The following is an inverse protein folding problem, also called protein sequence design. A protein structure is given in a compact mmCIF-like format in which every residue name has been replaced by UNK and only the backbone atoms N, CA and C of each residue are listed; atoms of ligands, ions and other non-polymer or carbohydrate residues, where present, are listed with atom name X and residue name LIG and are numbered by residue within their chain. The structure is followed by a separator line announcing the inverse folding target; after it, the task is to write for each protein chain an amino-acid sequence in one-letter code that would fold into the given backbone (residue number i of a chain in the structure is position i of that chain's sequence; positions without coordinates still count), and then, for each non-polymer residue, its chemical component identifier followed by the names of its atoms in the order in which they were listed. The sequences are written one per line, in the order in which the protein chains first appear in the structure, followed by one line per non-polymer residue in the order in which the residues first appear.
data_IF_362249487457
#
_entry.id   IF_362249487457
#
_cell.length_a   1.000
_cell.length_b   1.000
_cell.length_c   1.000
_cell.angle_alpha   90.00
_cell.angle_beta   90.00
_cell.angle_gamma   90.00
#
_symmetry.space_group_name_H-M   'P 1'
#
loop_
_entity.id
_entity.type
_entity.pdbx_description
1 polymer ?
#
# COMPACT_ATOMS: atom_id res chain seq x y z
N UNK A 1 31.29 -46.70 -19.81
CA UNK A 1 32.10 -46.65 -18.71
C UNK A 1 31.56 -44.67 -18.49
N UNK A 2 30.96 -44.20 -17.54
CA UNK A 2 30.00 -43.39 -17.41
C UNK A 2 31.07 -42.28 -16.99
N UNK A 3 31.77 -41.54 -17.58
CA UNK A 3 33.02 -40.06 -17.59
C UNK A 3 31.98 -39.15 -16.30
N UNK A 4 32.24 -39.48 -14.98
CA UNK A 4 31.66 -38.18 -14.15
C UNK A 4 32.23 -37.53 -14.60
N UNK A 5 32.15 -36.08 -14.42
CA UNK A 5 32.68 -34.51 -14.85
C UNK A 5 32.54 -34.40 -13.28
N UNK A 6 33.95 -33.95 -12.73
CA UNK A 6 34.57 -33.07 -10.93
C UNK A 6 33.33 -32.25 -10.92
N UNK A 7 32.82 -32.30 -9.66
CA UNK A 7 31.52 -31.15 -9.10
C UNK A 7 33.24 -30.25 -8.04
N UNK A 8 33.09 -29.39 -9.15
CA UNK A 8 34.49 -28.48 -8.46
C UNK A 8 33.76 -27.98 -7.20
N UNK A 9 34.66 -28.44 -6.30
CA UNK A 9 34.26 -27.84 -4.97
C UNK A 9 35.01 -26.27 -4.30
N UNK A 10 34.00 -25.63 -4.06
CA UNK A 10 34.75 -24.16 -4.34
C UNK A 10 36.49 -23.94 -3.35
N UNK A 11 36.88 -23.26 -4.49
CA UNK A 11 38.57 -22.62 -3.36
C UNK A 11 38.40 -21.91 -1.85
N UNK A 12 39.09 -22.37 -1.34
CA UNK A 12 38.59 -21.70 -0.03
C UNK A 12 39.81 -20.04 -0.03
N UNK A 13 38.69 -19.31 0.29
CA UNK A 13 39.19 -17.91 0.43
C UNK A 13 38.54 -16.78 -0.13
N UNK A 14 37.55 -16.80 -0.27
CA UNK A 14 36.91 -15.09 -0.39
C UNK A 14 37.79 -14.13 0.31
N UNK A 15 38.36 -13.31 -0.04
CA UNK A 15 39.08 -12.14 0.61
C UNK A 15 37.67 -11.38 0.99
N UNK A 16 37.54 -11.23 2.49
CA UNK A 16 36.28 -10.45 2.99
C UNK A 16 36.17 -9.06 2.69
N UNK A 17 37.16 -8.15 2.22
CA UNK A 17 37.27 -6.89 1.74
C UNK A 17 36.65 -7.15 0.41
N UNK A 18 36.90 -7.92 -0.44
CA UNK A 18 36.36 -8.02 -1.76
C UNK A 18 34.61 -8.56 -1.70
N UNK A 19 34.35 -9.57 -1.06
CA UNK A 19 33.48 -10.06 -0.75
C UNK A 19 32.09 -8.78 -0.24
N UNK A 20 32.52 -7.93 1.30
CA UNK A 20 31.85 -7.05 1.43
C UNK A 20 31.59 -5.87 0.05
N UNK A 21 33.10 -5.07 -0.27
CA UNK A 21 32.71 -4.69 -1.67
C UNK A 21 31.52 -5.29 -2.42
N UNK A 22 32.10 -6.45 -3.11
CA UNK A 22 31.03 -6.82 -3.77
C UNK A 22 29.25 -6.85 -3.42
N UNK A 23 28.81 -7.02 -2.32
CA UNK A 23 27.36 -6.88 -1.48
C UNK A 23 27.49 -5.44 -1.90
N UNK A 24 28.11 -4.63 -1.17
CA UNK A 24 27.93 -2.97 -1.07
C UNK A 24 27.30 -2.44 -2.32
N UNK A 25 28.38 -2.63 -4.08
CA UNK A 25 28.13 -2.44 -5.05
C UNK A 25 26.89 -3.33 -5.43
N UNK A 26 26.04 -4.60 -5.07
CA UNK A 26 25.09 -5.25 -5.58
C UNK A 26 24.02 -4.85 -5.01
N UNK A 27 24.59 -4.32 -4.03
CA UNK A 27 23.12 -3.48 -3.03
C UNK A 27 22.93 -1.91 -3.57
N UNK A 28 23.86 -1.17 -3.85
CA UNK A 28 23.41 0.18 -4.49
C UNK A 28 23.01 -0.40 -6.02
N UNK A 29 23.51 -1.20 -6.85
CA UNK A 29 23.17 -1.30 -8.30
C UNK A 29 21.49 -1.63 -8.30
N UNK A 30 21.17 -2.63 -7.16
CA UNK A 30 19.73 -3.10 -6.79
C UNK A 30 18.98 -1.97 -6.22
N UNK A 31 19.23 -0.81 -5.92
CA UNK A 31 18.37 -0.06 -4.71
C UNK A 31 18.09 1.25 -6.18
N UNK A 32 19.45 1.84 -7.09
CA UNK A 32 19.23 2.73 -8.87
C UNK A 32 17.98 2.18 -9.15
N UNK A 33 18.19 0.38 -9.25
CA UNK A 33 17.69 -0.17 -10.94
C UNK A 33 15.83 -0.51 -9.95
N UNK A 34 15.66 -0.64 -8.78
CA UNK A 34 14.38 -0.46 -8.07
C UNK A 34 14.05 1.23 -8.08
N UNK A 35 14.73 2.08 -7.97
CA UNK A 35 13.95 3.55 -8.60
C UNK A 35 13.63 3.70 -9.76
N UNK A 36 14.21 3.26 -10.78
CA UNK A 36 13.97 3.26 -11.72
C UNK A 36 12.92 1.97 -12.36
N UNK A 37 12.16 1.52 -11.77
CA UNK A 37 11.45 0.21 -12.18
C UNK A 37 12.03 -1.40 -12.58
N UNK A 38 13.27 -1.27 -12.88
CA UNK A 38 14.12 -2.05 -13.54
C UNK A 38 14.05 -2.78 -12.48
N UNK A 39 12.92 -4.18 -12.91
CA UNK A 39 13.03 -5.63 -12.13
C UNK A 39 14.00 -6.59 -12.37
N UNK A 40 14.37 -6.43 -13.70
CA UNK A 40 14.85 -7.31 -14.20
C UNK A 40 16.38 -6.75 -13.71
N UNK A 41 17.06 -5.94 -13.54
CA UNK A 41 18.23 -5.45 -13.42
C UNK A 41 18.03 -5.85 -11.84
N UNK A 42 17.33 -5.21 -11.36
CA UNK A 42 17.02 -5.68 -9.56
C UNK A 42 17.39 -7.31 -9.62
N UNK A 43 16.41 -8.07 -10.15
CA UNK A 43 16.73 -9.19 -10.14
C UNK A 43 18.24 -10.04 -10.30
N UNK A 44 18.66 -9.24 -11.55
CA UNK A 44 19.89 -9.83 -11.13
C UNK A 44 21.08 -9.58 -10.55
N UNK A 45 21.12 -8.33 -9.32
CA UNK A 45 21.80 -7.86 -8.50
C UNK A 45 21.76 -8.73 -7.12
N UNK A 46 20.11 -9.41 -6.70
CA UNK A 46 19.76 -10.14 -5.91
C UNK A 46 20.10 -11.50 -6.42
N UNK A 47 20.74 -12.59 -7.58
CA UNK A 47 21.39 -13.58 -7.98
C UNK A 47 22.74 -13.51 -7.65
N UNK A 48 23.45 -12.19 -7.98
CA UNK A 48 24.77 -12.48 -7.92
C UNK A 48 25.21 -12.31 -6.31
N UNK A 49 24.40 -11.75 -5.59
CA UNK A 49 24.46 -11.92 -3.70
C UNK A 49 24.27 -13.39 -3.89
N UNK A 50 23.42 -14.02 -4.04
CA UNK A 50 22.75 -15.45 -3.63
C UNK A 50 23.34 -16.16 -4.11
N UNK A 51 24.34 -16.66 -5.15
CA UNK A 51 25.06 -17.43 -5.25
C UNK A 51 26.32 -17.26 -4.28
N UNK A 52 26.95 -16.67 -3.39
CA UNK A 52 27.70 -16.55 -2.33
C UNK A 52 27.25 -16.73 -1.24
N UNK A 53 25.79 -16.37 -0.86
CA UNK A 53 24.93 -16.42 0.39
C UNK A 53 23.37 -16.71 0.30
N UNK A 54 23.21 -17.94 -0.38
CA UNK A 54 21.92 -18.10 -0.83
C UNK A 54 20.65 -18.42 0.25
N UNK A 55 21.15 -18.01 1.67
CA UNK A 55 20.11 -18.24 2.28
C UNK A 55 20.04 -16.71 2.81
N UNK A 56 20.34 -15.91 2.44
CA UNK A 56 20.01 -14.66 2.94
C UNK A 56 18.36 -14.35 2.59
N UNK A 57 18.10 -14.19 3.84
CA UNK A 57 16.24 -13.91 3.44
C UNK A 57 15.93 -12.83 3.53
N UNK A 58 16.56 -11.88 3.72
CA UNK A 58 16.39 -10.07 2.91
C UNK A 58 16.52 -10.05 1.57
N UNK A 59 17.39 -11.09 0.76
CA UNK A 59 18.01 -10.67 -0.69
C UNK A 59 17.12 -11.72 -1.49
N UNK A 60 16.27 -12.75 -0.67
CA UNK A 60 15.50 -13.92 -0.94
C UNK A 60 14.04 -13.22 -0.94
N UNK A 61 13.47 -11.91 -0.42
CA UNK A 61 12.23 -11.36 -0.39
C UNK A 61 12.29 -10.59 -1.60
N UNK A 62 13.48 -9.95 -1.70
CA UNK A 62 13.88 -8.55 -2.46
C UNK A 62 13.90 -9.59 -4.21
N UNK A 63 14.36 -10.27 -3.90
CA UNK A 63 14.47 -11.34 -5.12
C UNK A 63 13.10 -11.91 -6.06
N UNK A 64 12.31 -12.26 -4.71
CA UNK A 64 10.69 -12.97 -4.98
C UNK A 64 9.81 -11.48 -5.34
N UNK A 65 10.42 -10.59 -4.93
CA UNK A 65 9.32 -9.19 -5.36
C UNK A 65 9.67 -8.80 -6.37
N UNK A 66 11.14 -9.24 -7.13
CA UNK A 66 11.66 -8.46 -8.59
C UNK A 66 11.16 -9.38 -9.21
N UNK A 67 10.52 -11.09 -9.04
CA UNK A 67 10.01 -11.89 -10.12
C UNK A 67 8.84 -11.87 -10.10
N UNK A 68 7.98 -11.28 -8.54
CA UNK A 68 6.75 -10.79 -8.64
C UNK A 68 6.22 -9.94 -9.80
N UNK A 69 7.04 -8.85 -9.50
CA UNK A 69 6.96 -7.84 -10.74
C UNK A 69 6.90 -8.14 -12.19
N UNK A 70 7.77 -9.00 -12.40
CA UNK A 70 8.17 -9.72 -13.67
C UNK A 70 7.43 -10.46 -14.36
N UNK A 71 6.30 -11.04 -13.19
CA UNK A 71 5.16 -11.64 -13.90
C UNK A 71 5.76 -13.91 -13.72
N UNK A 72 6.77 -13.44 -13.09
CA UNK A 72 7.42 -15.03 -12.63
C UNK A 72 6.88 -15.41 -11.74
N UNK A 73 5.31 -15.70 -11.76
CA UNK A 73 4.72 -15.46 -10.08
C UNK A 73 5.13 -17.02 -9.47
N UNK A 74 4.94 -18.17 -10.34
CA UNK A 74 5.56 -19.56 -9.72
C UNK A 74 7.03 -20.05 -8.91
N UNK A 75 8.16 -18.76 -9.58
CA UNK A 75 9.33 -18.78 -9.09
C UNK A 75 9.36 -17.80 -7.44
N UNK A 76 8.61 -16.92 -7.78
CA UNK A 76 8.17 -15.90 -7.00
C UNK A 76 7.81 -16.49 -5.84
N UNK A 77 6.86 -17.55 -5.94
CA UNK A 77 5.89 -18.71 -4.52
C UNK A 77 7.04 -19.19 -4.12
N UNK A 78 7.96 -19.92 -5.53
CA UNK A 78 8.59 -21.28 -4.59
C UNK A 78 9.73 -19.99 -3.53
N UNK A 79 10.25 -18.56 -3.48
CA UNK A 79 11.20 -18.11 -3.10
C UNK A 79 10.16 -17.72 -1.53
N UNK A 80 9.24 -17.51 -1.80
CA UNK A 80 8.28 -16.98 -0.99
C UNK A 80 8.09 -18.00 0.59
N UNK A 81 7.65 -19.28 -0.48
CA UNK A 81 7.34 -20.44 0.24
C UNK A 81 8.58 -20.90 1.05
N UNK A 82 9.93 -20.86 0.61
CA UNK A 82 11.30 -21.37 1.07
C UNK A 82 11.25 -20.31 2.54
N UNK A 83 10.95 -18.60 2.35
CA UNK A 83 10.97 -18.09 4.02
C UNK A 83 9.66 -18.09 4.60
N UNK A 84 8.31 -18.79 4.42
CA UNK A 84 7.43 -19.42 4.93
C UNK A 84 8.00 -20.98 5.66
N UNK A 85 8.49 -21.52 4.84
CA UNK A 85 9.10 -22.84 5.85
C UNK A 85 9.96 -22.52 6.50
N UNK A 86 10.68 -21.81 6.59
CA UNK A 86 12.03 -21.51 7.63
C UNK A 86 11.57 -21.31 8.95
N UNK A 87 12.47 -21.59 9.97
CA UNK A 87 12.66 -21.48 11.45
C UNK A 87 11.90 -19.61 11.48
N UNK A 88 10.87 -19.26 12.83
CA UNK A 88 10.82 -18.04 13.08
C UNK A 88 11.96 -17.12 13.35
N UNK A 89 12.74 -17.96 14.01
CA UNK A 89 14.14 -16.93 14.03
C UNK A 89 14.38 -16.18 12.47
N UNK A 90 14.66 -17.15 11.65
CA UNK A 90 15.00 -17.16 10.15
C UNK A 90 14.05 -16.05 9.35
N UNK A 91 12.87 -16.42 9.71
CA UNK A 91 11.61 -15.55 9.29
C UNK A 91 12.33 -14.02 9.64
N UNK A 92 12.43 -13.99 10.51
CA UNK A 92 12.97 -12.63 11.27
C UNK A 92 13.52 -11.52 10.61
N UNK A 93 14.63 -12.22 9.53
CA UNK A 93 16.03 -11.65 8.71
C UNK A 93 15.36 -11.43 7.65
N UNK A 94 14.08 -11.98 7.34
CA UNK A 94 13.40 -11.46 5.47
C UNK A 94 13.10 -9.96 5.82
N UNK A 95 13.00 -9.45 4.64
CA UNK A 95 11.62 -8.23 4.67
C UNK A 95 10.48 -8.08 5.28
N UNK A 96 10.67 -7.19 5.65
CA UNK A 96 9.57 -7.00 6.76
C UNK A 96 8.08 -7.50 6.25
N UNK A 97 7.88 -7.03 4.73
CA UNK A 97 6.89 -7.32 3.86
C UNK A 97 6.81 -8.39 3.20
N UNK A 98 7.73 -9.50 3.68
CA UNK A 98 7.75 -10.65 2.73
C UNK A 98 6.56 -11.31 2.62
N UNK A 99 5.31 -11.75 3.62
CA UNK A 99 4.37 -12.02 3.52
C UNK A 99 3.54 -11.61 2.93
N UNK A 100 3.42 -10.30 2.56
CA UNK A 100 2.35 -9.23 1.81
C UNK A 100 2.71 -9.94 0.74
N UNK A 101 4.05 -10.38 0.14
CA UNK A 101 4.70 -10.70 -1.24
C UNK A 101 4.13 -11.81 -1.18
N UNK A 102 3.85 -12.46 -0.34
CA UNK A 102 3.70 -14.31 -0.66
C UNK A 102 2.24 -14.12 -0.71
N UNK A 103 1.20 -13.06 -0.51
CA UNK A 103 -0.44 -13.12 -0.23
C UNK A 103 -0.50 -12.61 -1.65
N UNK A 104 0.05 -11.68 -2.51
CA UNK A 104 0.12 -11.00 -3.27
C UNK A 104 0.44 -12.27 -4.71
N UNK A 105 1.20 -12.46 -4.45
CA UNK A 105 1.77 -14.10 -5.56
C UNK A 105 0.85 -15.10 -5.24
N UNK A 106 0.32 -15.39 -4.59
CA UNK A 106 -0.57 -16.00 -4.03
C UNK A 106 -2.05 -16.03 -4.89
N UNK A 107 -2.67 -14.75 -4.80
CA UNK A 107 -3.77 -14.02 -5.27
C UNK A 107 -3.76 -14.31 -7.27
N UNK A 108 -2.45 -13.88 -7.54
CA UNK A 108 -1.60 -13.96 -9.27
C UNK A 108 -2.12 -15.36 -9.36
N UNK A 109 -1.71 -16.25 -8.64
CA UNK A 109 -1.76 -17.89 -8.69
C UNK A 109 -3.51 -18.76 -8.56
N UNK A 110 -4.07 -17.77 -8.14
CA UNK A 110 -5.49 -18.41 -7.75
C UNK A 110 -5.69 -18.84 -6.82
N UNK A 111 -4.39 -19.01 -6.11
CA UNK A 111 -4.61 -19.43 -4.36
C UNK A 111 -5.60 -18.85 -3.29
N UNK A 112 -6.89 -19.06 -3.54
CA UNK A 112 -7.60 -18.32 -2.55
C UNK A 112 -7.78 -18.90 -1.20
N UNK A 113 -7.46 -19.87 -0.92
CA UNK A 113 -7.52 -20.74 0.23
C UNK A 113 -5.47 -19.71 0.78
N UNK A 114 -4.67 -19.85 0.32
CA UNK A 114 -3.30 -18.85 0.44
C UNK A 114 -3.81 -17.67 0.55
N UNK A 115 -4.38 -17.05 -0.18
CA UNK A 115 -4.74 -15.42 0.20
C UNK A 115 -5.10 -14.87 1.65
N UNK A 116 -6.21 -16.42 2.07
CA UNK A 116 -6.92 -15.79 3.41
C UNK A 116 -5.97 -16.34 4.23
N UNK A 117 -5.23 -17.16 4.02
CA UNK A 117 -4.18 -17.59 5.39
C UNK A 117 -3.11 -16.95 5.53
N UNK A 118 -2.49 -16.56 4.46
CA UNK A 118 -0.83 -14.99 4.39
C UNK A 118 -1.90 -14.05 5.01
N UNK A 119 -2.38 -13.18 4.17
CA UNK A 119 -2.71 -12.10 4.40
C UNK A 119 -3.76 -11.94 5.45
N UNK A 120 -4.14 -12.61 6.13
CA UNK A 120 -4.31 -13.05 7.95
C UNK A 120 -3.39 -12.76 8.41
N UNK A 121 -2.43 -13.84 7.94
CA UNK A 121 -1.18 -13.78 8.93
C UNK A 121 -0.53 -12.27 8.85
N UNK A 122 -0.37 -11.36 7.73
CA UNK A 122 0.14 -10.26 7.67
C UNK A 122 -0.19 -9.48 8.13
N UNK A 123 -1.99 -9.37 8.18
CA UNK A 123 -2.94 -8.42 8.88
C UNK A 123 -2.78 -8.05 10.47
N UNK A 124 -2.29 -9.64 11.14
CA UNK A 124 -2.59 -9.96 12.52
C UNK A 124 -0.88 -9.58 13.16
N UNK A 125 0.13 -9.93 12.10
CA UNK A 125 1.78 -9.65 12.36
C UNK A 125 1.51 -8.14 12.65
N UNK A 126 1.23 -7.07 11.77
CA UNK A 126 0.69 -5.75 11.45
C UNK A 126 0.35 -4.83 12.63
N UNK A 127 -0.69 -5.64 12.97
CA UNK A 127 -1.67 -5.42 14.13
C UNK A 127 -0.96 -5.62 15.54
N UNK A 128 0.02 -6.41 15.69
CA UNK A 128 1.19 -7.20 17.05
C UNK A 128 1.75 -6.21 17.03
N UNK A 129 2.71 -5.25 15.77
CA UNK A 129 4.08 -4.43 16.13
C UNK A 129 2.97 -3.20 16.07
N UNK A 130 1.63 -2.75 15.97
CA UNK A 130 1.16 -0.92 16.08
C UNK A 130 0.11 -1.15 16.69
N UNK A 131 -0.09 -2.02 17.71
CA UNK A 131 -1.06 -2.10 18.29
C UNK A 131 -0.59 -1.62 19.87
N UNK A 132 0.24 -1.07 20.19
CA UNK A 132 0.56 -0.53 21.02
C UNK A 132 0.71 0.75 21.36
N UNK A 133 0.32 1.65 20.35
CA UNK A 133 -0.43 3.15 20.55
C UNK A 133 -1.51 3.26 21.82
N UNK A 134 -1.78 4.52 22.15
CA UNK A 134 -2.67 4.51 22.70
C UNK A 134 -4.24 5.08 21.96
N UNK A 135 -5.00 4.06 22.48
CA UNK A 135 -6.14 3.95 22.51
C UNK A 135 -7.01 4.99 23.26
N UNK A 136 -7.99 5.74 22.18
CA UNK A 136 -9.14 6.08 22.14
C UNK A 136 -10.16 5.46 22.69
N UNK A 137 -11.59 5.93 23.63
CA UNK A 137 -12.67 5.66 23.90
C UNK A 137 -13.90 5.82 22.88
N UNK A 138 -14.67 5.10 22.22
CA UNK A 138 -15.80 5.81 21.28
C UNK A 138 -16.36 6.71 22.35
N UNK A 139 -17.22 8.05 22.01
CA UNK A 139 -17.81 8.36 22.54
C UNK A 139 -19.37 8.25 23.24
N UNK A 140 -19.63 7.22 22.37
CA UNK A 140 -20.80 6.64 22.75
C UNK A 140 -21.08 4.99 21.97
N UNK A 141 -22.10 4.60 22.62
CA UNK A 141 -22.12 2.79 22.09
C UNK A 141 -22.04 2.58 20.52
N UNK A 142 -22.97 3.69 20.09
CA UNK A 142 -22.96 3.88 18.28
C UNK A 142 -22.91 5.08 18.13
N UNK A 143 -22.91 5.35 16.75
CA UNK A 143 -23.16 6.79 16.17
C UNK A 143 -24.67 7.00 16.65
N UNK A 144 -24.38 8.66 16.35
CA UNK A 144 -25.80 9.13 15.77
C UNK A 144 -26.55 8.89 14.43
N UNK A 145 -27.72 8.61 14.53
CA UNK A 145 -27.85 8.83 12.65
C UNK A 145 -27.52 9.62 11.48
N UNK A 146 -27.35 9.35 10.63
CA UNK A 146 -26.42 10.01 9.66
C UNK A 146 -27.34 11.38 9.63
N UNK A 147 -26.93 12.92 8.96
CA UNK A 147 -28.12 13.62 8.95
C UNK A 147 -27.24 14.37 7.52
N UNK A 148 -28.06 14.12 6.81
CA UNK A 148 -27.77 14.48 4.96
C UNK A 148 -28.27 16.05 4.83
N UNK A 149 -28.87 16.54 5.42
CA UNK A 149 -29.66 17.78 5.56
C UNK A 149 -28.66 19.09 5.37
N UNK A 150 -27.27 18.73 6.16
CA UNK A 150 -26.31 19.20 6.71
C UNK A 150 -25.01 18.68 6.04
N UNK A 151 -24.82 19.11 4.90
CA UNK A 151 -23.63 18.34 3.96
C UNK A 151 -22.44 19.00 4.41
N UNK A 152 -22.09 19.56 5.16
CA UNK A 152 -20.83 20.49 5.38
C UNK A 152 -20.12 19.33 6.74
N UNK A 153 -21.14 18.47 7.44
CA UNK A 153 -20.93 17.54 8.37
C UNK A 153 -20.37 15.94 8.16
N UNK A 154 -20.94 16.01 6.77
CA UNK A 154 -20.60 14.22 5.92
C UNK A 154 -19.34 14.89 4.53
N UNK A 155 -18.27 14.73 4.84
CA UNK A 155 -17.19 15.05 3.81
C UNK A 155 -16.28 13.67 3.47
N UNK A 156 -16.00 13.37 2.14
CA UNK A 156 -15.60 12.93 0.96
C UNK A 156 -13.63 13.44 0.77
N UNK A 157 -13.15 12.72 2.29
CA UNK A 157 -11.93 13.49 2.03
C UNK A 157 -10.65 12.99 0.86
N UNK A 158 -10.17 14.41 -0.04
CA UNK A 158 -8.52 13.55 -0.54
C UNK A 158 -8.24 14.21 -0.56
N UNK A 159 -6.53 14.09 -0.74
CA UNK A 159 -5.63 14.99 -1.41
C UNK A 159 -4.77 14.60 -2.32
N UNK A 160 -4.35 16.06 -3.39
CA UNK A 160 -4.21 15.98 -4.20
C UNK A 160 -2.44 16.87 -4.16
N UNK A 161 -1.75 15.96 -5.02
CA UNK A 161 -0.45 17.17 -5.08
C UNK A 161 0.18 16.30 -6.48
N UNK A 162 0.96 17.27 -7.26
CA UNK A 162 1.65 17.12 -8.53
C UNK A 162 1.24 17.54 -9.77
N UNK A 163 1.14 17.01 -11.13
CA UNK A 163 0.52 17.57 -11.99
C UNK A 163 -0.13 15.91 -13.09
N UNK A 164 0.31 14.89 -12.34
CA UNK A 164 0.02 13.49 -13.01
C UNK A 164 -1.58 13.83 -13.67
N UNK A 165 -2.20 13.03 -14.63
CA UNK A 165 -3.24 13.40 -15.30
C UNK A 165 -4.14 12.40 -14.86
N UNK A 166 -3.38 11.33 -14.23
CA UNK A 166 -3.76 9.88 -13.32
C UNK A 166 -4.36 10.28 -11.96
N UNK A 167 -4.28 10.93 -11.48
CA UNK A 167 -4.73 12.01 -10.23
C UNK A 167 -5.57 13.06 -10.28
N UNK A 168 -5.14 13.87 -11.28
CA UNK A 168 -6.18 15.11 -11.46
C UNK A 168 -7.15 14.76 -12.34
N UNK A 169 -7.49 14.28 -13.33
CA UNK A 169 -8.19 13.96 -13.99
C UNK A 169 -9.25 13.15 -13.33
N UNK A 170 -8.65 12.04 -12.86
CA UNK A 170 -9.94 11.10 -11.87
C UNK A 170 -10.28 11.93 -10.79
N UNK A 171 -9.67 12.59 -10.14
CA UNK A 171 -10.49 13.60 -8.92
C UNK A 171 -11.23 14.48 -9.47
N UNK A 172 -11.36 15.29 -10.44
CA UNK A 172 -12.22 16.15 -11.56
C UNK A 172 -13.54 15.07 -11.70
N UNK A 173 -13.25 14.02 -12.19
CA UNK A 173 -14.37 12.80 -12.46
C UNK A 173 -15.17 12.74 -11.37
N UNK A 174 -14.04 12.18 -9.94
CA UNK A 174 -14.76 12.02 -8.56
C UNK A 174 -15.31 13.26 -8.03
N UNK A 175 -15.43 14.33 -8.12
CA UNK A 175 -16.16 15.57 -8.06
C UNK A 175 -17.20 15.62 -8.87
N UNK A 176 -17.04 15.17 -9.92
CA UNK A 176 -17.81 15.81 -11.12
C UNK A 176 -19.32 15.00 -10.63
N UNK A 177 -19.20 13.16 -10.37
CA UNK A 177 -20.35 12.13 -9.73
C UNK A 177 -20.64 12.35 -8.34
N UNK A 178 -19.77 12.53 -7.40
CA UNK A 178 -20.16 12.73 -6.12
C UNK A 178 -21.34 13.46 -5.51
N UNK A 179 -22.04 14.14 -5.90
CA UNK A 179 -23.55 14.67 -5.92
C UNK A 179 -24.96 14.06 -6.19
N UNK A 180 -24.46 12.78 -6.64
CA UNK A 180 -25.10 11.74 -8.10
C UNK A 180 -25.22 10.49 -7.05
N UNK A 181 -24.21 10.47 -6.38
CA UNK A 181 -23.83 8.83 -6.00
C UNK A 181 -23.86 9.28 -4.04
N UNK A 182 -23.41 10.64 -3.95
CA UNK A 182 -23.35 11.06 -2.43
C UNK A 182 -24.14 11.90 -2.03
N UNK A 183 -25.44 11.93 -2.39
CA UNK A 183 -26.63 13.11 -2.03
C UNK A 183 -26.30 13.37 -0.50
N UNK A 184 -25.88 14.84 -0.23
CA UNK A 184 -25.99 15.37 1.22
C UNK A 184 -24.76 15.23 1.34
N UNK A 185 -23.66 15.36 1.07
CA UNK A 185 -21.76 15.21 0.96
C UNK A 185 -21.08 16.18 0.25
N UNK A 186 -19.97 16.63 1.19
CA UNK A 186 -19.50 17.18 0.17
C UNK A 186 -17.85 16.87 -0.26
N UNK A 187 -17.28 16.96 -1.29
CA UNK A 187 -15.99 17.30 -1.35
C UNK A 187 -14.89 17.85 -0.46
N UNK A 188 -13.97 17.72 0.21
CA UNK A 188 -12.84 18.37 0.68
C UNK A 188 -11.43 17.95 0.14
N UNK A 189 -10.45 18.82 0.05
CA UNK A 189 -9.95 18.35 -1.37
C UNK A 189 -8.33 19.19 -0.50
N UNK A 190 -7.79 18.64 0.07
CA UNK A 190 -6.66 18.99 0.24
C UNK A 190 -5.61 19.19 -0.59
N UNK A 191 -4.98 19.80 -1.28
CA UNK A 191 -3.95 20.43 -2.16
C UNK A 191 -2.65 21.48 -2.52
N UNK A 192 -2.08 21.59 -2.68
CA UNK A 192 -1.27 22.69 -3.00
C UNK A 192 -0.39 22.94 -4.64
N UNK A 193 0.19 23.77 -4.46
CA UNK A 193 0.93 24.92 -5.53
C UNK A 193 1.30 24.04 -6.35
N UNK A 194 1.39 22.53 -6.30
CA UNK A 194 2.30 21.65 -7.02
C UNK A 194 1.26 20.88 -8.48
N UNK A 195 -0.25 21.24 -7.70
CA UNK A 195 -1.55 21.15 -8.46
C UNK A 195 -1.63 22.01 -9.78
N UNK A 196 -1.32 22.03 -11.13
CA UNK A 196 -1.82 22.83 -11.55
C UNK A 196 -3.25 23.84 -11.87
N UNK A 197 -2.95 25.09 -12.06
CA UNK A 197 -3.94 26.10 -11.91
C UNK A 197 -5.53 25.87 -12.51
N UNK A 198 -5.09 25.17 -13.95
CA UNK A 198 -6.33 24.95 -14.72
C UNK A 198 -6.99 23.63 -13.66
N UNK A 199 -6.50 23.20 -12.84
CA UNK A 199 -6.90 21.84 -11.97
C UNK A 199 -7.87 22.44 -10.79
N UNK A 200 -7.19 23.05 -9.78
CA UNK A 200 -7.94 24.24 -9.21
C UNK A 200 -9.59 24.95 -9.34
N UNK A 201 -9.29 25.56 -10.89
CA UNK A 201 -10.33 25.84 -11.45
C UNK A 201 -11.94 24.89 -11.52
N UNK A 202 -10.81 24.19 -11.93
CA UNK A 202 -11.94 22.64 -12.21
C UNK A 202 -12.92 21.94 -10.98
N UNK A 203 -12.03 22.14 -9.84
CA UNK A 203 -12.21 21.61 -8.79
C UNK A 203 -13.25 22.47 -7.84
N UNK A 204 -12.91 23.68 -7.94
CA UNK A 204 -13.63 25.03 -7.68
C UNK A 204 -15.36 24.99 -7.65
N UNK A 205 -15.84 24.08 -7.26
CA UNK A 205 -17.45 23.66 -7.30
C UNK A 205 -18.37 23.87 -6.11
N UNK A 206 -19.95 23.77 -6.49
CA UNK A 206 -20.66 23.95 -4.98
C UNK A 206 -20.53 22.87 -3.98
N UNK A 207 -20.14 22.35 -4.14
CA UNK A 207 -20.13 20.54 -3.64
C UNK A 207 -18.52 20.58 -2.30
N UNK A 208 -17.63 21.49 -2.85
CA UNK A 208 -16.30 20.90 -2.90
C UNK A 208 -15.96 22.55 -1.75
N UNK A 209 -15.01 21.76 -1.17
CA UNK A 209 -14.20 22.57 -0.08
C UNK A 209 -12.64 22.15 -0.22
N UNK A 210 -12.06 23.56 -0.82
CA UNK A 210 -10.44 23.75 -1.26
C UNK A 210 -9.70 24.21 -0.13
N UNK A 211 -9.09 22.82 0.43
CA UNK A 211 -7.85 23.37 1.62
C UNK A 211 -6.90 23.52 1.11
N UNK A 212 -5.41 24.61 0.97
CA UNK A 212 -4.64 24.62 0.47
C UNK A 212 -3.46 24.46 1.77
N UNK A 213 -3.06 23.43 0.87
CA UNK A 213 -1.80 22.89 1.98
C UNK A 213 -0.24 23.48 1.41
N UNK A 214 -0.10 24.25 0.24
CA UNK A 214 0.95 24.72 0.30
C UNK A 214 2.22 25.15 1.05
N UNK A 215 1.68 25.51 2.00
CA UNK A 215 2.59 26.04 3.50
C UNK A 215 3.00 24.52 4.49
N UNK A 216 2.23 23.92 4.30
CA UNK A 216 2.51 22.62 5.10
C UNK A 216 3.29 21.33 4.88
N UNK A 217 4.31 21.34 5.19
CA UNK A 217 5.92 20.74 4.98
C UNK A 217 6.36 19.89 6.10
N UNK A 218 5.50 19.35 7.19
CA UNK A 218 5.86 18.75 8.33
C UNK A 218 5.27 17.17 7.69
N UNK A 219 3.88 17.37 6.95
CA UNK A 219 3.06 15.54 6.85
C UNK A 219 3.48 15.50 5.76
N UNK A 220 3.65 14.13 4.85
CA UNK A 220 3.40 13.53 3.99
C UNK A 220 2.03 13.65 3.17
N UNK A 221 1.82 14.42 1.74
CA UNK A 221 1.20 14.30 1.15
C UNK A 221 -0.07 13.37 1.11
N UNK A 222 0.18 12.66 1.49
CA UNK A 222 -0.95 11.58 1.04
C UNK A 222 -1.72 11.51 2.03
N UNK A 223 -0.99 11.84 3.57
CA UNK A 223 -1.90 12.19 4.63
C UNK A 223 -2.54 13.43 4.89
N UNK A 224 -2.28 14.17 4.17
CA UNK A 224 -3.37 15.57 4.22
C UNK A 224 -5.14 15.34 4.01
N UNK A 225 -5.39 14.12 3.44
CA UNK A 225 -6.96 13.63 3.67
C UNK A 225 -7.49 13.07 4.92
N UNK A 226 -6.40 12.86 5.97
CA UNK A 226 -6.89 12.40 7.68
C UNK A 226 -7.19 13.45 7.97
N UNK A 227 -6.99 14.79 8.04
CA UNK A 227 -6.92 16.29 8.77
C UNK A 227 -8.24 16.33 8.72
N UNK A 228 -9.32 15.37 8.57
CA UNK A 228 -10.76 15.50 8.29
C UNK A 228 -11.21 15.29 9.35
N UNK A 229 -10.62 14.55 9.86
CA UNK A 229 -10.83 13.80 11.55
C UNK A 229 -10.59 15.10 12.55
N UNK A 230 -10.24 15.61 12.78
CA UNK A 230 -9.39 17.02 13.66
C UNK A 230 -10.20 17.95 13.37
N UNK A 231 -11.83 17.99 12.46
CA UNK A 231 -12.72 18.86 12.13
C UNK A 231 -13.86 18.67 13.07
N UNK A 232 -14.22 19.98 14.15
CA UNK A 232 -15.47 19.14 14.93
C UNK A 232 -16.52 19.54 14.77
N UNK A 233 -16.49 20.08 13.34
CA UNK A 233 -17.43 20.33 12.41
C UNK A 233 -18.72 18.91 11.80
N UNK A 234 -17.16 18.08 11.18
CA UNK A 234 -17.24 16.88 10.95
C UNK A 234 -17.87 15.67 11.47
N UNK A 235 -19.31 15.07 11.63
CA UNK A 235 -20.07 14.16 11.87
C UNK A 235 -19.43 12.86 11.42
N UNK A 236 -19.66 12.73 10.20
CA UNK A 236 -18.88 11.65 9.27
C UNK A 236 -17.84 11.85 8.01
N UNK A 237 -16.66 11.50 8.02
CA UNK A 237 -15.93 11.55 6.53
C UNK A 237 -15.83 10.12 6.04
N UNK A 238 -15.49 10.03 4.99
CA UNK A 238 -14.73 9.04 3.90
C UNK A 238 -13.38 8.95 2.93
N UNK A 239 -12.29 8.51 3.67
CA UNK A 239 -11.13 8.66 3.22
C UNK A 239 -10.75 8.40 1.92
N UNK A 240 -10.52 8.72 0.57
CA UNK A 240 -10.25 8.24 -0.43
C UNK A 240 -9.08 8.38 -1.30
N UNK A 241 -7.95 7.72 -2.00
CA UNK A 241 -8.06 8.13 -3.48
C UNK A 241 -7.74 8.84 -4.50
N UNK A 242 -7.53 10.00 -4.90
CA UNK A 242 -7.68 10.43 -5.84
C UNK A 242 -7.97 9.75 -7.31
N UNK A 243 -6.94 8.80 -7.48
CA UNK A 243 -7.35 8.07 -8.55
C UNK A 243 -8.05 6.61 -8.42
N UNK A 244 -8.91 6.69 -7.45
CA UNK A 244 -9.97 6.01 -7.29
C UNK A 244 -11.07 6.36 -7.75
N UNK A 245 -12.18 6.16 -8.84
CA UNK A 245 -13.30 6.49 -8.97
C UNK A 245 -14.57 6.09 -7.83
N UNK A 246 -14.90 6.75 -7.97
CA UNK A 246 -16.27 6.49 -6.68
C UNK A 246 -17.41 5.80 -7.88
N UNK A 247 -17.74 4.73 -7.15
CA UNK A 247 -18.99 3.66 -7.60
C UNK A 247 -20.44 3.80 -7.03
N UNK A 248 -20.86 3.32 -7.55
CA UNK A 248 -22.66 2.71 -7.15
C UNK A 248 -22.14 1.33 -5.94
N UNK A 249 -21.27 0.74 -6.05
CA UNK A 249 -20.53 -0.51 -5.60
C UNK A 249 -19.78 0.46 -4.00
N UNK A 250 -19.40 1.25 -4.04
CA UNK A 250 -18.44 1.53 -3.14
C UNK A 250 -20.13 2.66 -1.94
N UNK A 251 -21.06 3.78 -3.06
CA UNK A 251 -22.00 4.13 -2.44
C UNK A 251 -22.82 3.47 -1.57
N UNK A 252 -23.05 1.63 -1.77
CA UNK A 252 -23.74 0.96 -1.41
C UNK A 252 -22.89 0.43 0.13
N UNK A 253 -21.60 0.14 -0.12
CA UNK A 253 -21.17 -0.21 0.98
C UNK A 253 -21.29 0.60 2.40
N UNK A 254 -20.84 2.04 1.65
CA UNK A 254 -21.36 3.01 2.40
C UNK A 254 -22.34 3.61 3.26
N UNK A 255 -23.68 3.18 2.47
CA UNK A 255 -25.18 3.18 2.98
C UNK A 255 -25.04 2.33 4.26
N UNK A 256 -24.35 0.71 4.06
CA UNK A 256 -24.91 -0.08 4.58
C UNK A 256 -23.93 0.33 5.93
N UNK A 257 -22.85 0.93 6.09
CA UNK A 257 -21.95 1.55 7.60
C UNK A 257 -23.14 2.56 8.17
N UNK A 258 -23.63 3.17 7.64
CA UNK A 258 -24.39 4.36 8.04
C UNK A 258 -25.58 3.78 8.87
N UNK A 259 -26.09 3.02 7.69
CA UNK A 259 -27.66 2.35 8.78
C UNK A 259 -27.21 1.03 9.53
N UNK A 260 -25.51 0.79 9.74
CA UNK A 260 -24.66 0.44 11.34
C UNK A 260 -25.02 0.88 12.23
N UNK A 261 -24.65 -0.24 14.02
CA UNK A 261 -24.32 0.61 14.82
C UNK A 261 -22.26 0.60 15.05
N UNK A 262 -21.73 0.23 13.73
CA UNK A 262 -20.26 0.78 14.06
C UNK A 262 -20.11 1.80 13.79
N UNK A 263 -18.90 2.02 14.50
CA UNK A 263 -18.20 3.85 14.05
C UNK A 263 -17.36 3.62 12.80
N UNK A 264 -16.74 2.55 12.46
CA UNK A 264 -15.99 2.49 11.45
C UNK A 264 -16.20 1.44 10.29
N UNK A 265 -15.83 2.00 9.04
CA UNK A 265 -15.95 0.68 8.55
C UNK A 265 -14.87 0.86 7.20
N UNK A 266 -14.08 -0.16 7.02
CA UNK A 266 -13.11 -0.63 5.98
C UNK A 266 -13.01 -1.93 5.30
N UNK A 267 -12.49 -1.33 3.60
CA UNK A 267 -12.77 -2.13 2.58
C UNK A 267 -11.62 -2.77 2.36
N UNK A 268 -11.57 -4.36 1.90
CA UNK A 268 -10.34 -4.64 0.99
C UNK A 268 -10.94 -5.38 -0.15
N UNK A 269 -10.38 -4.64 -1.23
CA UNK A 269 -11.44 -5.61 -2.36
C UNK A 269 -10.47 -6.22 -3.29
N UNK A 270 -9.35 -5.63 -3.00
CA UNK A 270 -8.41 -6.59 -3.94
C UNK A 270 -7.20 -7.45 -3.03
N UNK A 271 -6.77 -8.55 -3.62
CA UNK A 271 -6.01 -9.56 -2.93
C UNK A 271 -5.16 -9.20 -2.42
N UNK A 272 -4.49 -8.29 -2.92
CA UNK A 272 -3.26 -7.86 -2.31
C UNK A 272 -3.42 -6.65 -1.10
N UNK A 273 -4.31 -6.63 -0.28
CA UNK A 273 -4.41 -5.66 0.65
C UNK A 273 -4.10 -6.01 1.82
N UNK A 274 -3.02 -6.19 2.52
CA UNK A 274 -2.52 -6.96 3.63
C UNK A 274 -2.39 -6.06 4.23
N UNK A 275 -2.16 -4.55 4.23
CA UNK A 275 -1.86 -3.48 4.89
C UNK A 275 -3.05 -2.99 6.04
N UNK A 276 -2.69 -2.45 7.61
CA UNK A 276 -3.80 -2.50 8.48
C UNK A 276 -5.01 -1.29 8.03
N UNK A 277 -4.43 -0.12 7.42
CA UNK A 277 -5.59 1.16 6.88
C UNK A 277 -4.50 1.35 5.26
N UNK A 278 -5.88 1.18 4.42
CA UNK A 278 -5.28 1.55 3.21
C UNK A 278 -5.15 3.06 3.02
N UNK A 279 -4.32 3.97 1.94
CA UNK A 279 -4.12 4.98 2.44
C UNK A 279 -5.82 6.26 1.44
N UNK A 280 -6.35 5.16 0.91
CA UNK A 280 -7.56 5.52 0.16
C UNK A 280 -8.45 4.54 0.24
N UNK A 281 -9.84 3.77 0.29
CA UNK A 281 -10.38 2.90 0.13
C UNK A 281 -11.65 3.01 1.15
#
# INVERSE_FOLDING_TARGET
MRNTIPVRRPAPGANPAALKAMLERSAERFRAAMQQGDYALAAQCCEEVLRTMPNQMQVLSDYALCLLRLGQYNKSYKIYQKIYQSPPAVQATASETWLDGLTEVCGWLDKKDEVARHGLASLMRSDARFSQGQRATFPAPQPEPVDLTHPHQNVIAFCLYGDQPRYCETLIKNVEVAPELYPGWVCRIYLDDSVPQHVWQRLDQPHVQLIDMSHEKTLFPTLWRFLVMDDPGVKRFIVRDADSLLSEREAAAVNAWLASPYWFHHMRDYFSHTELLLAGM
#
